data_IF_618580731514
#
_entry.id   IF_618580731514
#
_cell.length_a   1.000
_cell.length_b   1.000
_cell.length_c   1.000
_cell.angle_alpha   90.00
_cell.angle_beta   90.00
_cell.angle_gamma   90.00
#
_symmetry.space_group_name_H-M   'P 1'
#
loop_
_entity.id
_entity.type
_entity.pdbx_description
1 polymer ?
#
# COMPACT_ATOMS: atom_id res chain seq x y z
N UNK A 1 32.14 12.12 3.77
CA UNK A 1 32.11 12.85 5.16
C UNK A 1 31.28 13.94 5.41
N UNK A 2 30.46 13.72 6.81
CA UNK A 2 29.40 14.64 6.73
C UNK A 2 29.71 15.61 7.31
N UNK A 3 29.46 17.12 6.52
CA UNK A 3 29.61 18.48 6.67
C UNK A 3 27.92 19.19 7.89
N UNK A 4 28.70 19.44 8.84
CA UNK A 4 28.51 20.01 9.72
C UNK A 4 28.17 21.31 9.85
N UNK A 5 27.02 22.05 10.21
CA UNK A 5 26.48 23.44 10.52
C UNK A 5 25.84 23.48 11.88
N UNK A 6 26.41 24.55 12.67
CA UNK A 6 25.94 25.23 13.69
C UNK A 6 25.41 26.85 13.45
N UNK A 7 24.35 26.68 13.94
CA UNK A 7 23.96 28.45 14.39
C UNK A 7 22.89 28.70 15.32
N UNK A 8 23.39 30.06 15.46
CA UNK A 8 22.90 30.49 17.09
C UNK A 8 21.74 30.48 16.70
N UNK A 9 20.37 30.46 17.65
CA UNK A 9 19.19 30.70 17.36
C UNK A 9 19.32 32.41 17.65
N UNK A 10 18.85 33.11 17.27
CA UNK A 10 17.70 34.18 16.93
C UNK A 10 17.13 35.01 17.81
N UNK A 11 16.43 35.95 17.40
CA UNK A 11 15.09 36.54 17.88
C UNK A 11 14.38 35.80 17.87
N UNK A 12 13.06 35.81 18.17
CA UNK A 12 11.88 35.21 18.44
C UNK A 12 11.56 33.56 17.66
N UNK A 13 12.82 32.84 18.59
CA UNK A 13 13.17 31.69 18.22
C UNK A 13 13.54 31.28 16.35
N UNK A 14 14.04 32.48 15.66
CA UNK A 14 14.24 32.15 14.63
C UNK A 14 15.65 31.49 14.12
N UNK A 15 15.64 30.22 13.42
CA UNK A 15 17.44 30.07 13.28
C UNK A 15 17.08 30.27 11.43
N UNK A 16 18.47 30.79 11.60
CA UNK A 16 18.48 31.41 9.66
C UNK A 16 19.50 30.27 9.13
N UNK A 17 18.33 29.21 8.22
CA UNK A 17 19.90 28.31 7.57
C UNK A 17 20.66 28.73 6.98
N UNK A 18 22.14 27.95 6.96
CA UNK A 18 23.01 28.46 6.17
C UNK A 18 22.89 28.18 4.99
N UNK A 19 23.77 28.93 3.70
CA UNK A 19 24.21 28.61 2.40
C UNK A 19 24.58 27.04 2.14
N UNK A 20 24.90 26.23 2.67
CA UNK A 20 24.89 24.87 2.33
C UNK A 20 24.28 24.27 2.70
N UNK A 21 23.31 24.58 3.97
CA UNK A 21 22.43 23.24 4.42
C UNK A 21 21.03 23.59 3.48
N UNK A 22 20.69 24.65 2.92
CA UNK A 22 19.70 25.01 1.84
C UNK A 22 20.29 24.38 0.51
N UNK A 23 21.65 24.32 -0.08
CA UNK A 23 21.76 23.71 -1.09
C UNK A 23 21.61 22.40 -1.13
N UNK A 24 21.81 21.66 0.68
CA UNK A 24 21.48 20.49 0.36
C UNK A 24 20.33 20.01 0.37
N UNK A 25 19.26 20.76 0.81
CA UNK A 25 18.10 20.19 1.12
C UNK A 25 17.28 20.64 -0.13
N UNK A 26 18.19 21.28 -0.87
CA UNK A 26 17.02 21.91 -2.56
C UNK A 26 15.99 22.46 -2.27
N UNK A 27 15.84 23.39 -1.15
CA UNK A 27 15.33 24.71 -0.84
C UNK A 27 15.14 26.21 -1.32
N UNK A 28 13.88 26.37 -1.70
CA UNK A 28 14.11 27.77 -2.10
C UNK A 28 13.10 28.84 -1.56
N UNK A 29 12.86 29.73 -1.13
CA UNK A 29 11.65 30.94 -0.85
C UNK A 29 10.57 30.61 -1.60
N UNK A 30 9.65 30.29 -0.63
CA UNK A 30 8.48 30.38 -0.68
C UNK A 30 8.20 28.81 -0.42
N UNK A 31 8.93 27.42 -0.63
CA UNK A 31 8.91 26.62 -0.30
C UNK A 31 8.61 25.95 1.16
N UNK A 32 7.35 25.23 1.30
CA UNK A 32 7.40 24.76 2.39
C UNK A 32 8.18 23.84 3.17
N UNK A 33 8.94 23.68 4.44
CA UNK A 33 9.96 22.66 5.02
C UNK A 33 8.94 21.89 5.93
N UNK A 34 9.12 20.61 6.44
CA UNK A 34 8.48 19.70 7.35
C UNK A 34 9.73 19.45 8.32
N UNK A 35 8.94 19.40 9.67
CA UNK A 35 10.08 19.39 10.90
C UNK A 35 9.51 17.70 11.16
N UNK A 36 10.47 17.09 11.57
CA UNK A 36 10.41 15.47 11.71
C UNK A 36 10.85 15.05 13.07
N UNK A 37 10.18 14.60 14.08
CA UNK A 37 10.58 14.63 15.49
C UNK A 37 11.29 13.23 15.68
N UNK A 38 12.02 12.91 16.12
CA UNK A 38 12.68 11.51 15.92
C UNK A 38 13.70 11.24 17.33
N UNK A 39 12.46 10.83 18.44
CA UNK A 39 13.42 10.73 19.71
C UNK A 39 13.73 12.20 20.32
N UNK A 40 15.03 12.42 20.27
CA UNK A 40 15.42 13.70 20.90
C UNK A 40 16.35 14.88 19.69
N UNK A 41 15.98 14.25 18.49
CA UNK A 41 16.19 14.27 17.76
C UNK A 41 15.50 14.88 16.19
N UNK A 42 15.54 16.29 15.68
CA UNK A 42 14.86 16.96 15.28
C UNK A 42 15.43 17.37 13.64
N UNK A 43 15.01 16.17 12.59
CA UNK A 43 15.31 16.48 11.21
C UNK A 43 14.30 17.14 10.32
N UNK A 44 14.91 18.34 9.75
CA UNK A 44 14.33 19.11 8.58
C UNK A 44 14.56 18.80 7.25
N UNK A 45 12.87 18.58 6.78
CA UNK A 45 12.62 17.60 5.41
C UNK A 45 11.78 18.48 4.73
N UNK A 46 12.92 18.49 3.19
CA UNK A 46 11.62 19.16 2.12
C UNK A 46 10.83 17.95 1.53
N UNK A 47 9.94 18.55 0.80
CA UNK A 47 9.53 17.53 -0.12
C UNK A 47 9.89 16.73 -1.12
N UNK A 48 10.77 17.25 -1.53
CA UNK A 48 11.99 16.94 -2.95
C UNK A 48 12.53 15.69 -1.79
N UNK A 49 13.40 15.66 -0.97
CA UNK A 49 13.87 14.42 0.05
C UNK A 49 12.88 13.39 0.27
N UNK A 50 11.13 14.43 0.75
CA UNK A 50 10.35 13.00 1.27
C UNK A 50 9.99 12.34 -0.09
N UNK A 51 9.71 12.81 -1.09
CA UNK A 51 9.55 12.38 -2.62
C UNK A 51 10.65 11.31 -2.79
N UNK A 52 12.30 11.34 -2.37
CA UNK A 52 13.24 10.70 -2.78
C UNK A 52 12.76 9.55 -1.95
N UNK A 53 12.97 9.97 -0.37
CA UNK A 53 12.62 8.96 0.69
C UNK A 53 11.90 7.97 0.46
N UNK A 54 10.15 8.17 -0.17
CA UNK A 54 9.07 7.44 -0.75
C UNK A 54 9.43 6.85 -1.68
N UNK A 55 10.21 7.19 -2.98
CA UNK A 55 10.80 6.35 -4.01
C UNK A 55 11.83 5.38 -3.16
N UNK A 56 12.69 5.90 -2.56
CA UNK A 56 13.86 4.85 -2.15
C UNK A 56 13.22 3.66 -1.22
N UNK A 57 12.10 3.74 -0.22
CA UNK A 57 11.43 2.86 0.24
C UNK A 57 10.53 2.04 -0.69
N UNK A 58 10.06 2.42 -1.88
CA UNK A 58 9.73 1.80 -2.43
C UNK A 58 10.18 1.04 -3.59
N UNK A 59 11.52 1.05 -3.58
CA UNK A 59 12.09 0.41 -4.70
C UNK A 59 12.47 -1.10 -4.01
N UNK A 60 11.61 -1.78 -4.55
CA UNK A 60 11.87 -2.91 -4.81
C UNK A 60 12.95 -3.76 -4.07
N UNK A 61 13.22 -4.22 -2.98
CA UNK A 61 14.76 -4.66 -2.11
C UNK A 61 14.61 -5.56 -0.93
N UNK A 62 13.16 -5.36 -0.07
CA UNK A 62 13.47 -5.61 1.03
C UNK A 62 11.49 -6.36 1.61
N UNK A 63 10.64 -6.26 0.28
CA UNK A 63 8.63 -6.12 0.93
C UNK A 63 8.27 -7.33 -0.31
N UNK A 64 8.94 -8.62 -0.12
CA UNK A 64 8.46 -9.80 -0.83
C UNK A 64 8.79 -9.40 -2.51
N UNK A 65 9.43 -11.15 -2.84
CA UNK A 65 9.58 -11.07 -4.50
C UNK A 65 7.55 -10.85 -4.59
N UNK A 66 7.70 -9.59 -5.01
CA UNK A 66 6.52 -9.61 -6.00
C UNK A 66 5.90 -10.51 -6.76
N UNK A 67 6.62 -11.10 -7.44
CA UNK A 67 6.54 -11.91 -8.52
C UNK A 67 6.22 -13.25 -7.84
N UNK A 68 6.61 -13.57 -6.80
CA UNK A 68 6.77 -15.00 -5.89
C UNK A 68 5.34 -14.70 -5.03
N UNK A 69 4.78 -13.73 -4.99
CA UNK A 69 3.41 -13.71 -4.24
C UNK A 69 2.38 -13.53 -4.92
N UNK A 70 2.36 -12.84 -6.02
CA UNK A 70 1.71 -12.97 -7.27
C UNK A 70 1.08 -13.99 -7.71
N UNK A 71 2.51 -14.75 -7.90
CA UNK A 71 2.08 -16.40 -8.44
C UNK A 71 1.84 -17.61 -7.02
N UNK A 72 1.57 -17.35 -5.87
CA UNK A 72 1.07 -17.63 -4.80
C UNK A 72 -0.07 -17.42 -4.93
N UNK A 73 -0.69 -16.04 -4.80
CA UNK A 73 -1.53 -15.56 -4.79
C UNK A 73 -3.00 -16.12 -5.96
N UNK A 74 -1.88 -16.24 -7.32
CA UNK A 74 -2.80 -17.28 -8.55
C UNK A 74 -2.90 -18.59 -8.53
N UNK A 75 -2.23 -19.28 -7.35
CA UNK A 75 -2.26 -20.33 -7.15
C UNK A 75 -3.85 -21.15 -6.69
N UNK A 76 -3.51 -19.81 -5.12
CA UNK A 76 -4.74 -20.09 -4.26
C UNK A 76 -5.93 -19.66 -5.25
N UNK A 77 -6.27 -18.51 -6.20
CA UNK A 77 -7.27 -17.98 -6.94
C UNK A 77 -7.89 -19.56 -7.46
N UNK A 78 -6.81 -20.17 -8.10
CA UNK A 78 -7.27 -21.69 -9.28
C UNK A 78 -7.68 -22.51 -8.19
N UNK A 79 -7.35 -22.53 -6.91
CA UNK A 79 -7.26 -23.74 -5.88
C UNK A 79 -8.94 -23.78 -5.51
N UNK A 80 -9.21 -22.27 -5.15
CA UNK A 80 -10.79 -21.81 -4.62
C UNK A 80 -11.59 -22.06 -5.54
N UNK A 81 -11.02 -21.99 -6.76
CA UNK A 81 -12.24 -21.83 -8.04
C UNK A 81 -12.46 -22.85 -8.41
N UNK A 82 -11.54 -24.47 -8.49
CA UNK A 82 -11.84 -25.83 -8.77
C UNK A 82 -12.51 -26.48 -7.51
N UNK A 83 -12.20 -25.53 -6.05
CA UNK A 83 -12.92 -26.76 -5.13
C UNK A 83 -14.72 -25.93 -5.19
N UNK A 84 -14.86 -24.58 -5.93
CA UNK A 84 -15.84 -24.26 -6.12
C UNK A 84 -16.91 -25.24 -6.87
N UNK A 85 -16.07 -25.32 -7.92
CA UNK A 85 -16.54 -26.36 -9.36
C UNK A 85 -16.63 -27.46 -9.10
N UNK A 86 -16.06 -28.22 -8.19
CA UNK A 86 -16.15 -29.56 -7.55
C UNK A 86 -17.25 -29.29 -6.73
N UNK A 87 -17.54 -28.76 -5.55
CA UNK A 87 -18.76 -28.78 -4.81
C UNK A 87 -20.40 -28.54 -5.84
N UNK A 88 -20.32 -27.51 -7.08
CA UNK A 88 -21.40 -27.74 -7.51
C UNK A 88 -21.62 -28.89 -8.29
N UNK A 89 -20.33 -29.42 -8.91
CA UNK A 89 -20.21 -30.95 -9.70
C UNK A 89 -21.35 -32.08 -8.75
N UNK A 90 -20.63 -32.25 -7.49
CA UNK A 90 -21.19 -33.02 -6.31
C UNK A 90 -22.64 -32.92 -6.15
N UNK A 91 -22.69 -31.70 -5.62
CA UNK A 91 -24.30 -31.16 -5.71
C UNK A 91 -25.20 -31.92 -6.83
N UNK A 92 -24.89 -31.57 -8.01
CA UNK A 92 -25.37 -31.69 -9.44
C UNK A 92 -25.68 -33.18 -9.35
N UNK A 93 -24.40 -34.05 -9.03
CA UNK A 93 -24.53 -35.26 -9.15
C UNK A 93 -25.27 -36.30 -8.05
N UNK A 94 -25.15 -35.57 -6.82
CA UNK A 94 -25.94 -35.86 -6.26
C UNK A 94 -27.45 -35.64 -5.83
N UNK A 95 -28.23 -34.61 -6.85
CA UNK A 95 -29.67 -34.21 -6.82
C UNK A 95 -30.50 -35.39 -8.33
N UNK A 96 -31.17 -35.82 -7.39
CA UNK A 96 -32.07 -37.36 -7.95
C UNK A 96 -33.57 -36.05 -8.59
N UNK A 97 -33.49 -34.86 -8.09
CA UNK A 97 -35.10 -34.40 -8.59
C UNK A 97 -34.77 -34.53 -10.02
N UNK A 98 -35.92 -34.52 -10.64
CA UNK A 98 -36.36 -34.34 -11.97
C UNK A 98 -36.21 -32.63 -12.52
N UNK A 99 -35.72 -32.15 -13.55
CA UNK A 99 -35.82 -31.10 -13.77
C UNK A 99 -36.94 -30.10 -13.63
N UNK A 100 -38.64 -30.66 -13.96
CA UNK A 100 -39.63 -30.06 -13.61
C UNK A 100 -39.67 -29.66 -12.23
N UNK A 101 -39.74 -30.48 -10.83
CA UNK A 101 -39.14 -30.52 -9.67
C UNK A 101 -38.11 -29.50 -9.46
N UNK A 102 -37.26 -28.98 -10.04
CA UNK A 102 -36.16 -27.73 -9.60
C UNK A 102 -36.82 -26.88 -10.23
N UNK A 103 -37.10 -26.89 -11.33
CA UNK A 103 -37.65 -25.39 -12.17
C UNK A 103 -38.94 -25.25 -11.18
N UNK A 104 -39.61 -25.75 -10.35
CA UNK A 104 -40.83 -25.65 -9.71
C UNK A 104 -40.52 -24.95 -8.43
N UNK A 105 -39.39 -25.80 -7.45
CA UNK A 105 -38.83 -24.92 -6.56
C UNK A 105 -38.51 -23.86 -6.64
N UNK A 106 -37.51 -23.51 -7.99
CA UNK A 106 -36.99 -22.16 -8.12
C UNK A 106 -38.02 -21.06 -8.12
N UNK A 107 -39.13 -21.70 -9.09
CA UNK A 107 -40.65 -20.48 -9.52
C UNK A 107 -41.07 -20.06 -7.94
N UNK A 108 -41.47 -21.22 -7.10
CA UNK A 108 -41.73 -20.85 -5.47
C UNK A 108 -40.83 -20.18 -5.23
N UNK A 109 -39.66 -19.90 -4.95
CA UNK A 109 -38.33 -19.46 -4.49
C UNK A 109 -38.16 -18.19 -4.84
N UNK A 110 -38.43 -17.71 -6.15
CA UNK A 110 -38.57 -16.55 -6.59
C UNK A 110 -39.81 -16.00 -6.74
N UNK A 111 -40.79 -16.58 -5.90
CA UNK A 111 -42.23 -16.13 -6.11
C UNK A 111 -43.50 -15.76 -7.08
N UNK A 112 -43.20 -16.51 -8.39
CA UNK A 112 -43.45 -16.48 -9.61
C UNK A 112 -44.87 -18.18 -9.74
N UNK A 113 -44.99 -18.72 -8.41
CA UNK A 113 -46.23 -19.62 -8.34
C UNK A 113 -47.48 -19.77 -8.81
#
# INVERSE_FOLDING_TARGET
>A
MAERASVKVGPSNRVVMPAQVRAALGVKEGDRVEFVIDGVDVHLVSPHIRLAAVWAKNHGGDGGDSTSDVREARLNDLAQRDAKWDRIEAAVSGDDRSEDEIAADLLARIGLD
#
